data_IF_740473380598
#
_entry.id   IF_740473380598
#
_cell.length_a   1.000
_cell.length_b   1.000
_cell.length_c   1.000
_cell.angle_alpha   90.00
_cell.angle_beta   90.00
_cell.angle_gamma   90.00
#
_symmetry.space_group_name_H-M   'P 1'
#
loop_
_entity.id
_entity.type
_entity.pdbx_description
1 polymer ?
#
# COMPACT_ATOMS: atom_id res chain seq x y z
N UNK A 1 12.66 -15.04 -30.58
CA UNK A 1 11.16 -15.71 -29.78
C UNK A 1 10.89 -14.47 -29.10
N UNK A 2 9.83 -13.35 -28.83
CA UNK A 2 9.29 -12.70 -27.99
C UNK A 2 8.38 -13.46 -26.86
N UNK A 3 8.01 -13.64 -26.09
CA UNK A 3 6.95 -14.41 -25.17
C UNK A 3 6.75 -13.21 -24.61
N UNK A 4 4.82 -13.26 -24.83
CA UNK A 4 3.92 -12.74 -24.61
C UNK A 4 3.88 -12.28 -23.24
N UNK A 5 2.70 -11.01 -22.93
CA UNK A 5 2.99 -11.30 -20.96
C UNK A 5 1.15 -11.13 -21.45
N UNK A 6 0.87 -12.15 -20.52
CA UNK A 6 -0.37 -11.96 -20.11
C UNK A 6 -0.97 -10.91 -19.11
N UNK A 7 -1.79 -10.22 -19.75
CA UNK A 7 -2.50 -8.87 -18.75
C UNK A 7 -3.50 -9.80 -18.17
N UNK A 8 -3.80 -10.03 -17.19
CA UNK A 8 -5.08 -10.64 -16.77
C UNK A 8 -5.89 -9.83 -16.24
N UNK A 9 -7.01 -9.32 -17.01
CA UNK A 9 -8.28 -8.15 -16.34
C UNK A 9 -9.27 -9.18 -16.03
N UNK A 10 -9.61 -8.75 -14.96
CA UNK A 10 -10.26 -9.25 -13.74
C UNK A 10 -11.64 -8.14 -13.94
N UNK A 11 -12.98 -8.65 -14.77
CA UNK A 11 -13.97 -7.84 -14.81
C UNK A 11 -14.85 -7.92 -13.29
N UNK A 12 -15.51 -6.49 -12.93
CA UNK A 12 -16.37 -6.22 -12.05
C UNK A 12 -17.59 -6.48 -12.99
N UNK A 13 -18.04 -7.39 -12.50
CA UNK A 13 -20.07 -7.58 -12.81
C UNK A 13 -21.05 -7.04 -11.65
N UNK A 14 -21.95 -6.32 -11.67
CA UNK A 14 -23.09 -6.19 -11.62
C UNK A 14 -23.60 -6.50 -9.87
N UNK A 15 -24.66 -5.34 -9.26
CA UNK A 15 -24.88 -4.35 -8.48
C UNK A 15 -26.00 -5.02 -7.37
N UNK A 16 -26.16 -5.01 -6.54
CA UNK A 16 -28.10 -4.68 -6.11
C UNK A 16 -28.10 -3.70 -5.67
N UNK A 17 -29.17 -2.69 -5.95
CA UNK A 17 -29.81 -1.86 -5.38
C UNK A 17 -31.16 -2.43 -4.17
N UNK A 18 -30.37 -1.41 -3.06
CA UNK A 18 -30.95 -1.92 -0.93
C UNK A 18 -31.75 -0.36 -1.08
N UNK A 19 -32.77 -0.20 -0.97
CA UNK A 19 -33.98 0.76 -0.52
C UNK A 19 -33.54 1.29 0.71
N UNK A 20 -33.50 2.48 0.83
CA UNK A 20 -33.60 3.85 2.31
C UNK A 20 -34.66 2.62 3.72
N UNK A 21 -34.37 2.85 4.43
CA UNK A 21 -34.86 3.41 5.76
C UNK A 21 -33.92 4.33 6.83
N UNK A 22 -34.60 5.50 6.70
CA UNK A 22 -33.85 6.36 8.00
C UNK A 22 -34.69 6.32 9.29
N UNK A 23 -33.75 5.96 10.43
CA UNK A 23 -34.34 6.63 11.74
C UNK A 23 -33.42 7.52 12.29
N UNK A 24 -33.73 8.52 12.74
CA UNK A 24 -32.35 9.73 13.13
C UNK A 24 -32.06 9.44 14.51
N UNK A 25 -30.90 10.68 14.29
CA UNK A 25 -30.28 10.69 15.67
C UNK A 25 -29.78 12.14 15.31
N UNK A 26 -30.21 12.66 16.04
CA UNK A 26 -29.77 14.32 16.01
C UNK A 26 -28.80 14.63 17.20
N UNK A 27 -27.60 15.32 16.56
CA UNK A 27 -25.95 15.03 17.60
C UNK A 27 -25.15 16.15 16.47
N UNK A 28 -25.31 17.40 16.77
CA UNK A 28 -23.69 18.46 16.91
C UNK A 28 -22.23 18.15 15.75
N UNK A 29 -22.43 18.70 15.21
CA UNK A 29 -21.07 19.32 14.25
C UNK A 29 -20.55 18.80 13.17
N UNK A 30 -21.01 19.95 11.87
CA UNK A 30 -20.58 20.11 10.40
C UNK A 30 -18.97 19.96 10.33
N UNK A 31 -18.52 19.08 10.55
CA UNK A 31 -17.65 18.44 9.58
C UNK A 31 -18.08 18.12 8.53
N UNK A 32 -17.25 18.27 7.43
CA UNK A 32 -17.70 18.36 6.30
C UNK A 32 -17.28 16.57 5.92
N UNK A 33 -18.37 15.98 5.90
CA UNK A 33 -17.91 14.44 5.42
C UNK A 33 -17.22 14.76 3.74
N UNK A 34 -15.25 14.37 3.91
CA UNK A 34 -14.84 14.60 3.25
C UNK A 34 -15.14 13.27 2.50
N UNK A 35 -15.42 13.34 1.41
CA UNK A 35 -16.15 12.16 0.70
C UNK A 35 -15.19 11.34 -0.15
N UNK A 36 -15.16 9.84 0.39
CA UNK A 36 -14.22 9.22 0.28
C UNK A 36 -13.56 9.02 -1.06
N UNK A 37 -12.48 9.64 -1.22
CA UNK A 37 -11.77 9.49 -3.05
C UNK A 37 -11.77 8.05 -3.40
N UNK A 38 -12.11 7.21 -4.56
CA UNK A 38 -12.26 6.37 -4.87
C UNK A 38 -11.28 5.18 -4.35
N UNK A 39 -12.06 4.22 -3.80
CA UNK A 39 -11.02 3.29 -2.57
C UNK A 39 -9.51 2.53 -3.53
N UNK A 40 -8.40 2.39 -3.30
CA UNK A 40 -7.03 1.76 -3.84
C UNK A 40 -7.50 1.11 -2.82
N UNK A 41 -7.37 -0.74 -2.74
CA UNK A 41 -6.91 -1.68 -2.03
C UNK A 41 -6.13 -2.57 -2.88
N UNK A 42 -5.19 -2.77 -1.73
CA UNK A 42 -4.27 -3.28 -2.81
C UNK A 42 -3.68 -4.70 -1.73
N UNK A 43 -3.93 -6.03 -1.61
CA UNK A 43 -2.95 -6.88 -0.87
C UNK A 43 -1.34 -7.18 -1.50
N UNK A 44 -0.86 -7.24 -0.38
CA UNK A 44 0.82 -7.30 -0.21
C UNK A 44 1.40 -8.62 -0.07
N UNK A 45 1.73 -9.37 -0.32
CA UNK A 45 2.85 -10.62 0.47
C UNK A 45 4.11 -10.16 0.47
N UNK A 46 4.27 -9.74 1.57
CA UNK A 46 5.90 -9.96 2.49
C UNK A 46 6.14 -11.27 2.33
N UNK A 47 7.52 -11.43 1.71
CA UNK A 47 8.67 -12.77 1.64
C UNK A 47 7.81 -13.97 0.78
N UNK A 48 7.07 -13.23 -0.18
CA UNK A 48 6.21 -14.41 -1.33
C UNK A 48 7.23 -15.35 -2.02
N UNK A 49 8.77 -15.32 -2.04
CA UNK A 49 9.29 -15.80 -2.33
C UNK A 49 10.56 -15.96 -1.41
N UNK A 50 11.76 -16.89 -1.68
CA UNK A 50 12.81 -16.78 -0.79
C UNK A 50 14.39 -16.02 -1.73
N UNK A 51 13.19 -15.08 -2.52
CA UNK A 51 14.44 -14.12 -2.89
C UNK A 51 15.07 -12.96 -2.08
N UNK A 52 15.88 -12.22 -1.77
CA UNK A 52 16.35 -11.73 -0.89
C UNK A 52 16.79 -11.82 0.24
N UNK A 53 16.47 -13.26 0.71
CA UNK A 53 16.67 -13.67 1.92
C UNK A 53 15.19 -13.80 2.46
N UNK A 54 14.24 -13.72 1.64
CA UNK A 54 12.58 -13.56 2.32
C UNK A 54 12.62 -12.03 2.00
N UNK A 55 13.37 -10.95 1.85
CA UNK A 55 12.84 -9.51 2.12
C UNK A 55 12.68 -9.43 0.79
N UNK A 56 10.95 -9.53 0.44
CA UNK A 56 10.72 -8.65 -1.11
C UNK A 56 9.25 -8.43 -0.62
N UNK A 57 8.68 -8.00 -1.49
CA UNK A 57 7.01 -7.49 -1.19
C UNK A 57 6.71 -7.91 -2.90
N UNK A 58 6.05 -8.93 -2.73
CA UNK A 58 5.18 -9.80 -3.89
C UNK A 58 6.31 -10.18 -4.97
N UNK A 59 7.42 -11.23 -4.08
CA UNK A 59 8.30 -11.80 -5.02
C UNK A 59 9.10 -10.66 -5.17
N UNK A 60 9.30 -9.31 -5.17
CA UNK A 60 10.39 -8.11 -5.96
C UNK A 60 10.61 -7.51 -5.15
N UNK A 61 11.94 -6.55 -5.39
CA UNK A 61 12.87 -6.27 -4.72
C UNK A 61 13.59 -4.63 -5.30
N UNK A 62 13.64 -3.33 -4.44
CA UNK A 62 14.64 -2.57 -5.12
C UNK A 62 13.68 -1.65 -5.62
N UNK A 63 11.96 -1.30 -5.86
CA UNK A 63 11.34 -0.73 -6.44
C UNK A 63 11.00 -1.00 -7.59
N UNK A 64 11.24 -2.51 -8.00
CA UNK A 64 9.98 -3.09 -9.05
C UNK A 64 8.50 -3.39 -8.74
N UNK A 65 7.93 -3.15 -7.69
CA UNK A 65 7.01 -2.89 -7.68
C UNK A 65 6.43 -1.72 -7.11
N UNK A 66 5.32 -1.17 -8.23
CA UNK A 66 4.93 0.36 -8.18
C UNK A 66 3.43 -0.12 -8.04
N UNK A 67 2.92 1.14 -7.02
CA UNK A 67 1.57 1.32 -6.84
C UNK A 67 1.59 2.25 -7.25
N UNK A 68 0.51 2.99 -8.05
CA UNK A 68 -0.06 4.05 -8.82
C UNK A 68 -1.46 4.17 -8.10
N UNK A 69 -1.73 5.59 -7.63
CA UNK A 69 -3.10 5.92 -7.19
C UNK A 69 -3.41 7.30 -7.86
N UNK A 70 -4.83 7.40 -7.32
CA UNK A 70 -4.99 8.79 -7.72
C UNK A 70 -5.09 10.16 -6.44
N UNK A 71 -4.46 11.35 -6.24
CA UNK A 71 -4.63 12.20 -4.99
C UNK A 71 -5.80 12.26 -4.95
N UNK A 72 -5.78 12.10 -3.93
CA UNK A 72 -7.36 11.85 -2.63
C UNK A 72 -7.75 10.54 -2.69
N UNK A 73 -7.52 9.41 -2.98
CA UNK A 73 -7.93 7.95 -3.11
C UNK A 73 -7.74 8.12 -1.57
N UNK A 74 -8.77 6.69 -0.89
CA UNK A 74 -8.36 6.16 0.19
C UNK A 74 -7.64 5.30 -0.04
N UNK A 75 -6.73 4.77 0.71
CA UNK A 75 -5.73 3.42 0.40
C UNK A 75 -6.08 2.69 1.51
N UNK A 76 -6.01 1.38 0.86
CA UNK A 76 -6.11 0.47 1.85
C UNK A 76 -4.75 -0.59 1.23
N UNK A 77 -3.45 -0.75 1.98
CA UNK A 77 -2.45 -1.83 1.80
C UNK A 77 -2.78 -2.32 2.98
N UNK A 78 -3.27 -4.24 2.51
CA UNK A 78 -3.20 -5.38 3.16
C UNK A 78 -1.86 -6.50 3.09
N UNK A 79 -1.21 -6.40 4.23
CA UNK A 79 0.22 -6.99 4.56
C UNK A 79 -0.21 -8.36 5.24
N UNK A 80 0.58 -9.22 4.32
CA UNK A 80 0.52 -10.64 4.73
C UNK A 80 1.87 -11.25 5.06
N UNK A 81 2.44 -11.96 5.92
CA UNK A 81 3.70 -12.27 6.21
C UNK A 81 3.73 -13.75 6.21
N UNK A 82 4.24 -14.21 4.67
CA UNK A 82 4.78 -15.58 4.82
C UNK A 82 6.18 -16.28 5.06
N UNK A 83 7.22 -15.35 5.15
CA UNK A 83 7.94 -15.75 5.57
C UNK A 83 8.79 -15.62 7.63
N UNK A 84 9.41 -16.22 7.68
CA UNK A 84 10.35 -16.23 9.15
C UNK A 84 10.97 -15.08 9.37
N UNK A 85 11.04 -14.11 9.15
CA UNK A 85 11.44 -12.91 9.30
C UNK A 85 10.24 -12.11 9.08
N UNK A 86 10.28 -11.05 10.26
CA UNK A 86 9.65 -9.72 10.74
C UNK A 86 9.31 -8.96 9.51
N UNK A 87 8.49 -8.68 9.13
CA UNK A 87 7.70 -7.77 7.76
C UNK A 87 7.25 -6.72 8.09
N UNK A 88 7.10 -5.21 7.79
CA UNK A 88 6.30 -4.20 8.12
C UNK A 88 6.06 -3.47 7.10
N UNK A 89 5.21 -2.88 7.21
CA UNK A 89 5.09 -1.49 5.41
C UNK A 89 5.19 -0.26 6.39
N UNK A 90 5.72 0.58 5.37
CA UNK A 90 5.68 2.34 5.88
C UNK A 90 5.61 2.93 4.66
N UNK A 91 4.73 3.86 3.89
CA UNK A 91 4.87 4.75 2.94
C UNK A 91 5.97 5.79 3.57
N UNK A 92 6.73 6.45 3.06
CA UNK A 92 8.23 7.19 3.02
C UNK A 92 7.91 8.66 2.25
N UNK A 93 8.35 9.26 2.20
CA UNK A 93 8.62 10.55 1.35
C UNK A 93 10.16 9.44 0.33
N UNK A 94 9.91 9.93 -1.02
CA UNK A 94 10.81 9.61 -1.68
C UNK A 94 12.59 10.14 -1.30
N UNK A 95 13.29 9.16 -1.25
CA UNK A 95 14.51 9.61 -0.90
C UNK A 95 15.50 8.71 -1.72
N UNK A 96 17.02 8.92 -2.19
CA UNK A 96 18.05 8.13 -2.40
C UNK A 96 18.93 7.31 -1.79
N UNK A 97 18.43 7.75 -0.60
CA UNK A 97 19.31 7.18 0.99
C UNK A 97 18.04 6.08 0.90
N UNK A 98 18.23 5.02 0.96
CA UNK A 98 17.38 4.08 1.73
C UNK A 98 17.71 4.44 3.31
N UNK A 99 16.69 4.18 4.17
CA UNK A 99 16.94 4.53 5.78
C UNK A 99 17.25 2.72 6.41
N UNK A 100 17.57 2.78 7.47
CA UNK A 100 18.25 1.95 7.74
C UNK A 100 17.13 0.67 8.78
N UNK A 101 16.04 1.59 9.16
CA UNK A 101 14.69 1.05 9.60
C UNK A 101 13.47 2.07 9.09
N UNK A 102 12.34 1.75 9.74
CA UNK A 102 11.23 2.81 9.99
C UNK A 102 11.80 4.39 10.40
N UNK A 103 11.40 5.28 9.26
CA UNK A 103 11.59 6.80 9.80
C UNK A 103 10.29 7.18 10.60
N UNK A 104 10.51 8.51 11.67
CA UNK A 104 9.41 8.56 12.80
C UNK A 104 8.25 9.04 12.17
N UNK A 105 8.04 9.44 11.09
CA UNK A 105 6.93 10.13 10.00
C UNK A 105 6.80 9.56 8.93
N UNK A 106 5.52 8.95 8.93
CA UNK A 106 5.44 8.33 7.04
C UNK A 106 4.76 9.85 6.64
N UNK A 107 4.62 9.29 5.19
CA UNK A 107 4.31 10.45 4.45
C UNK A 107 3.16 11.05 4.36
N UNK A 108 2.02 10.19 4.90
CA UNK A 108 0.65 10.05 5.20
C UNK A 108 0.69 9.89 6.55
N UNK A 109 -0.79 10.18 7.25
CA UNK A 109 -1.03 9.89 8.58
C UNK A 109 -1.31 8.41 8.50
N UNK A 110 -1.47 7.47 9.03
CA UNK A 110 -1.71 6.38 9.26
C UNK A 110 -1.23 5.30 7.70
N UNK A 111 -0.29 5.59 7.33
CA UNK A 111 0.46 5.13 5.97
C UNK A 111 1.41 3.62 6.71
N UNK A 112 1.55 2.97 7.51
CA UNK A 112 2.18 2.31 8.35
C UNK A 112 1.68 1.25 8.72
N UNK A 113 2.21 0.03 8.81
CA UNK A 113 1.60 -1.10 10.12
C UNK A 113 1.82 -0.45 11.83
N UNK A 114 1.43 -1.03 12.34
CA UNK A 114 1.04 -0.78 13.89
C UNK A 114 2.79 -0.17 14.70
N UNK A 115 3.58 -1.48 14.33
CA UNK A 115 4.93 -1.34 14.74
C UNK A 115 5.52 -1.26 13.51
N UNK A 116 5.90 -0.82 12.75
CA UNK A 116 6.96 -0.71 11.67
C UNK A 116 8.30 -1.26 11.81
N UNK A 117 9.37 -0.98 13.19
CA UNK A 117 10.44 -1.59 13.65
C UNK A 117 10.18 -2.62 13.89
N UNK A 118 8.94 -3.11 14.64
CA UNK A 118 9.10 -4.69 15.15
C UNK A 118 8.38 -5.85 14.10
N UNK A 119 7.11 -5.14 13.22
CA UNK A 119 7.00 -5.44 12.22
C UNK A 119 6.30 -7.05 12.81
N UNK A 120 5.31 -7.79 12.01
CA UNK A 120 4.46 -8.84 11.95
C UNK A 120 4.96 -9.65 11.94
N UNK A 121 4.49 -11.08 12.26
CA UNK A 121 5.38 -12.74 12.07
C UNK A 121 4.66 -13.80 11.39
N UNK A 122 5.41 -14.55 11.04
CA UNK A 122 4.75 -15.71 9.88
C UNK A 122 3.34 -15.88 9.98
N UNK A 123 2.35 -15.66 9.13
CA UNK A 123 1.11 -15.99 8.85
C UNK A 123 -0.06 -14.49 9.75
N UNK A 124 0.82 -13.71 10.16
CA UNK A 124 0.25 -12.86 10.40
C UNK A 124 -0.18 -11.85 9.36
N UNK A 125 -1.36 -10.79 9.32
CA UNK A 125 -1.49 -9.65 8.27
C UNK A 125 -2.02 -8.29 9.60
N UNK A 126 -1.45 -7.27 8.39
CA UNK A 126 -1.54 -6.02 9.13
C UNK A 126 -2.52 -5.31 7.86
N UNK A 127 -3.15 -4.13 8.07
CA UNK A 127 -4.03 -3.47 7.57
C UNK A 127 -3.72 -2.05 7.84
N UNK A 128 -3.05 -1.39 6.36
CA UNK A 128 -2.73 -0.04 6.33
C UNK A 128 -4.05 1.12 5.45
N UNK A 129 -4.17 2.08 6.83
CA UNK A 129 -5.23 2.99 5.85
C UNK A 129 -4.82 4.32 5.69
N UNK A 130 -4.96 4.99 4.87
CA UNK A 130 -4.28 6.36 5.12
C UNK A 130 -5.55 7.19 3.77
N UNK A 131 -5.19 8.23 3.04
CA UNK A 131 -5.62 9.02 2.69
C UNK A 131 -4.29 9.84 1.77
N UNK A 132 -3.88 9.31 0.00
CA UNK A 132 -2.67 9.78 -0.90
C UNK A 132 -3.17 11.30 -0.99
N UNK A 133 -3.16 12.36 -0.18
CA UNK A 133 -3.85 13.73 -0.30
C UNK A 133 -3.02 14.22 -0.35
N UNK A 134 -1.50 14.03 -1.11
CA UNK A 134 -0.46 15.40 -2.16
C UNK A 134 0.28 14.29 -3.52
N UNK A 135 -0.12 14.81 -4.49
CA UNK A 135 0.38 14.37 -5.62
C UNK A 135 2.35 14.23 -5.50
N UNK A 136 2.62 12.87 -6.29
CA UNK A 136 4.25 12.94 -6.29
C UNK A 136 5.01 11.31 -5.97
N UNK A 137 5.96 10.84 -5.84
CA UNK A 137 6.26 9.73 -5.38
C UNK A 137 6.86 9.65 -4.28
N UNK A 138 6.70 8.72 -3.85
CA UNK A 138 7.26 7.65 -2.21
C UNK A 138 7.78 6.62 -2.60
N UNK A 139 8.65 6.18 -1.02
CA UNK A 139 8.94 5.09 -0.81
C UNK A 139 7.72 3.80 -0.38
N UNK A 140 7.48 2.54 -0.72
CA UNK A 140 6.80 1.55 0.31
C UNK A 140 8.04 0.91 0.51
N UNK A 141 8.27 0.74 2.27
CA UNK A 141 9.36 0.41 2.84
C UNK A 141 9.19 -0.58 3.89
N UNK A 142 9.53 -1.63 3.83
CA UNK A 142 9.67 -2.40 5.20
C UNK A 142 10.66 -1.75 6.14
N UNK A 143 10.12 -1.52 7.19
CA UNK A 143 9.95 -0.65 8.16
C UNK A 143 11.65 -1.00 9.76
N UNK A 144 11.44 -2.76 9.25
CA UNK A 144 12.03 -3.52 10.03
C UNK A 144 13.46 -3.33 10.03
N UNK A 145 14.54 -3.05 11.05
CA UNK A 145 15.80 -3.01 10.53
C UNK A 145 16.44 -3.92 9.76
N UNK A 146 17.58 -2.77 8.74
CA UNK A 146 18.34 -3.59 7.49
C UNK A 146 17.20 -3.59 6.24
N UNK A 147 15.82 -3.77 6.25
CA UNK A 147 15.45 -4.60 5.36
C UNK A 147 14.99 -3.61 4.32
N UNK A 148 14.89 -2.80 4.54
CA UNK A 148 14.93 -1.63 3.16
C UNK A 148 16.23 -0.95 2.71
N UNK A 149 17.66 -0.84 3.40
CA UNK A 149 18.69 -1.02 2.75
C UNK A 149 19.25 -2.09 2.19
N UNK A 150 18.46 -3.36 2.24
CA UNK A 150 18.81 -4.58 1.60
C UNK A 150 18.23 -4.66 0.23
N UNK A 151 16.91 -3.91 0.43
CA UNK A 151 16.37 -3.60 -0.73
C UNK A 151 14.94 -3.89 -0.92
N UNK A 152 14.51 -4.18 0.32
CA UNK A 152 12.79 -4.67 0.37
C UNK A 152 11.81 -3.38 0.53
N UNK A 153 11.81 -2.78 -0.72
CA UNK A 153 10.79 -1.68 -0.91
C UNK A 153 10.59 -1.35 -2.14
N UNK A 154 9.29 -1.16 -2.32
CA UNK A 154 8.39 -0.70 -3.81
C UNK A 154 8.10 0.66 -3.82
N UNK A 155 7.82 0.58 -4.41
CA UNK A 155 6.88 2.86 -5.05
C UNK A 155 5.80 2.66 -4.87
N UNK A 156 5.61 4.09 -4.39
CA UNK A 156 4.22 4.51 -4.80
C UNK A 156 4.26 5.58 -4.97
N UNK A 157 3.21 5.59 -5.93
CA UNK A 157 3.30 6.95 -6.80
C UNK A 157 1.45 7.52 -6.56
N UNK A 158 1.33 9.05 -6.41
CA UNK A 158 -0.16 9.66 -6.34
C UNK A 158 0.34 10.52 -7.36
N UNK A 159 -1.12 10.20 -8.35
CA UNK A 159 -0.89 11.17 -9.84
C UNK A 159 -1.72 11.94 -8.84
N UNK A 160 -1.74 12.95 -9.74
CA UNK A 160 -2.37 14.31 -9.77
C UNK A 160 -3.29 14.54 -10.39
N UNK A 161 -3.98 13.44 -10.85
CA UNK A 161 -5.18 13.61 -11.97
C UNK A 161 -6.05 12.58 -10.68
N UNK A 162 -6.85 12.83 -10.24
CA UNK A 162 -8.41 12.05 -9.38
C UNK A 162 -8.64 11.20 -10.24
N UNK A 163 -8.86 11.44 -11.87
CA UNK A 163 -9.26 10.46 -12.57
C UNK A 163 -8.69 9.58 -12.93
N UNK A 164 -7.14 8.83 -12.20
CA UNK A 164 -6.41 7.91 -12.53
C UNK A 164 -7.11 6.88 -11.60
N UNK A 165 -6.81 5.60 -12.61
CA UNK A 165 -7.61 4.23 -11.81
C UNK A 165 -6.16 4.00 -11.37
N UNK A 166 -6.21 3.35 -10.22
CA UNK A 166 -5.75 2.48 -9.31
C UNK A 166 -4.92 1.47 -9.73
N UNK A 167 -3.47 1.16 -9.73
CA UNK A 167 -2.93 0.16 -10.57
C UNK A 167 -1.81 -0.31 -9.34
N UNK A 168 -1.29 -1.60 -9.34
CA UNK A 168 -0.16 -2.30 -8.84
C UNK A 168 0.65 -3.17 -10.17
N UNK A 169 1.58 -2.66 -10.19
CA UNK A 169 2.71 -3.13 -11.33
C UNK A 169 3.60 -3.67 -11.14
N UNK A 170 4.23 -4.57 -11.54
CA UNK A 170 5.74 -5.53 -11.18
C UNK A 170 6.48 -5.20 -12.37
N UNK A 171 7.10 -3.73 -12.53
CA UNK A 171 8.42 -3.73 -13.65
C UNK A 171 9.89 -4.67 -13.82
N UNK A 172 10.04 -5.56 -14.20
CA UNK A 172 11.19 -6.02 -14.65
C UNK A 172 12.28 -5.47 -14.96
#
# INVERSE_FOLDING_TARGET
MRPMIRIRRLAAAGGVAGLLAALGVPGGGAGRAVAAGPVAAFPIVAAQTAANGEMNYDGTIKGQLVITVPVGAAVQLTLTNKGTLPHSLQIIPYTNQMPAAAVPTPAFPGAQTKDPQAGITKGQTAVVQFTAGKAGRYLMICGFPGHALLGMYGIFEVSPSAATKPTLVIKK
#
